data_IF_707373954222
#
_entry.id   IF_707373954222
#
_cell.length_a   1.000
_cell.length_b   1.000
_cell.length_c   1.000
_cell.angle_alpha   90.00
_cell.angle_beta   90.00
_cell.angle_gamma   90.00
#
_symmetry.space_group_name_H-M   'P 1'
#
loop_
_entity.id
_entity.type
_entity.pdbx_description
1 polymer ?
#
# COMPACT_ATOMS: atom_id res chain seq x y z
N UNK A 1 -34.74 -37.82 -16.63
CA UNK A 1 -35.64 -36.56 -16.87
C UNK A 1 -36.02 -35.47 -15.44
N UNK A 2 -34.80 -34.57 -15.97
CA UNK A 2 -35.02 -33.30 -16.01
C UNK A 2 -35.81 -32.62 -14.62
N UNK A 3 -35.08 -31.90 -13.75
CA UNK A 3 -34.46 -30.64 -14.03
C UNK A 3 -35.31 -29.71 -13.18
N UNK A 4 -34.48 -28.11 -12.47
CA UNK A 4 -35.30 -27.16 -11.89
C UNK A 4 -35.78 -27.20 -10.50
N UNK A 5 -35.53 -26.35 -9.74
CA UNK A 5 -34.56 -25.07 -9.74
C UNK A 5 -34.40 -24.42 -8.02
N UNK A 6 -33.84 -23.78 -8.20
CA UNK A 6 -33.59 -22.24 -7.01
C UNK A 6 -34.14 -21.83 -6.33
N UNK A 7 -33.62 -21.55 -4.81
CA UNK A 7 -34.09 -20.55 -4.08
C UNK A 7 -32.40 -19.97 -3.82
N UNK A 8 -32.42 -18.27 -4.28
CA UNK A 8 -31.10 -17.83 -3.94
C UNK A 8 -32.02 -16.75 -2.79
N UNK A 9 -30.32 -16.94 -1.68
CA UNK A 9 -31.00 -16.01 -0.28
C UNK A 9 -29.76 -15.68 0.67
N UNK A 10 -28.83 -14.72 0.00
CA UNK A 10 -28.31 -13.99 1.18
C UNK A 10 -26.91 -13.77 1.76
N UNK A 11 -26.19 -13.94 0.58
CA UNK A 11 -24.29 -13.50 0.87
C UNK A 11 -24.21 -12.36 0.65
N UNK A 12 -24.97 -11.52 1.60
CA UNK A 12 -24.67 -10.03 1.57
C UNK A 12 -24.26 -9.37 3.53
N UNK A 13 -24.92 -10.34 3.89
CA UNK A 13 -24.62 -10.07 5.60
C UNK A 13 -23.39 -10.42 6.00
N UNK A 14 -22.31 -11.03 5.68
CA UNK A 14 -21.27 -11.69 6.01
C UNK A 14 -20.09 -10.81 5.66
N UNK A 15 -20.02 -10.22 4.70
CA UNK A 15 -18.43 -9.45 4.14
C UNK A 15 -18.68 -7.95 5.14
N UNK A 16 -19.50 -7.45 6.14
CA UNK A 16 -19.69 -6.50 6.88
C UNK A 16 -19.50 -6.71 8.15
N UNK A 17 -19.05 -7.92 8.75
CA UNK A 17 -18.64 -8.27 9.68
C UNK A 17 -17.29 -9.01 10.25
N UNK A 18 -17.09 -9.22 8.78
CA UNK A 18 -15.55 -9.35 8.90
C UNK A 18 -14.29 -8.33 9.31
N UNK A 19 -14.46 -7.44 8.85
CA UNK A 19 -13.72 -5.76 8.75
C UNK A 19 -13.18 -5.67 10.54
N UNK A 20 -14.17 -5.79 11.57
CA UNK A 20 -13.73 -5.85 12.79
C UNK A 20 -12.67 -6.47 13.18
N UNK A 21 -13.04 -7.63 12.80
CA UNK A 21 -12.42 -9.02 13.61
C UNK A 21 -10.89 -8.91 12.88
N UNK A 22 -10.53 -8.53 11.45
CA UNK A 22 -9.32 -8.28 10.35
C UNK A 22 -8.98 -7.16 11.18
N UNK A 23 -9.01 -5.78 11.65
CA UNK A 23 -8.79 -4.89 12.04
C UNK A 23 -8.60 -5.37 13.52
N UNK A 24 -8.97 -6.01 14.16
CA UNK A 24 -8.31 -6.30 15.62
C UNK A 24 -7.10 -7.18 15.33
N UNK A 25 -6.70 -7.41 14.92
CA UNK A 25 -5.58 -9.15 13.90
C UNK A 25 -4.73 -7.74 13.69
N UNK A 26 -4.89 -6.69 12.73
CA UNK A 26 -4.01 -5.72 12.18
C UNK A 26 -3.57 -4.66 13.54
N UNK A 27 -4.51 -4.92 14.44
CA UNK A 27 -3.99 -3.82 15.43
C UNK A 27 -3.06 -4.75 16.21
N UNK A 28 -3.56 -5.88 16.76
CA UNK A 28 -2.45 -6.41 17.48
C UNK A 28 -0.99 -6.89 16.90
N UNK A 29 -0.91 -7.14 15.08
CA UNK A 29 0.15 -6.94 15.09
C UNK A 29 1.25 -5.63 15.64
N UNK A 30 0.46 -4.70 14.94
CA UNK A 30 1.03 -3.04 15.45
C UNK A 30 1.38 -3.03 16.82
N UNK A 31 0.90 -3.65 18.06
CA UNK A 31 0.95 -3.44 19.05
C UNK A 31 1.98 -4.29 19.29
N UNK A 32 1.81 -5.67 18.41
CA UNK A 32 3.13 -6.63 18.80
C UNK A 32 4.32 -5.88 18.30
N UNK A 33 4.30 -5.46 16.97
CA UNK A 33 6.17 -4.38 16.49
C UNK A 33 6.28 -3.45 17.66
N UNK A 34 5.61 -2.79 18.02
CA UNK A 34 5.80 -1.38 18.79
C UNK A 34 6.13 -2.73 20.03
N UNK A 35 5.71 -2.99 20.73
CA UNK A 35 6.51 -3.96 21.83
C UNK A 35 8.26 -4.64 21.61
N UNK A 36 8.32 -5.06 20.07
CA UNK A 36 9.59 -5.82 19.86
C UNK A 36 10.43 -4.38 20.00
N UNK A 37 10.05 -3.19 19.15
CA UNK A 37 10.85 -2.00 18.87
C UNK A 37 11.26 -1.72 20.21
N UNK A 38 10.48 -1.47 21.54
CA UNK A 38 10.62 -0.91 22.61
C UNK A 38 12.18 -1.66 23.10
N UNK A 39 11.44 -3.28 23.25
CA UNK A 39 12.64 -4.09 23.86
C UNK A 39 14.07 -4.03 23.17
N UNK A 40 14.19 -4.05 21.79
CA UNK A 40 15.27 -3.40 21.32
C UNK A 40 16.19 -2.59 21.99
N UNK A 41 15.27 -1.38 21.71
CA UNK A 41 15.66 -0.10 22.44
C UNK A 41 16.46 -0.18 23.71
N UNK A 42 15.69 -0.52 24.39
CA UNK A 42 16.10 -1.05 26.03
C UNK A 42 17.13 -1.64 25.85
N UNK A 43 17.23 -2.69 25.44
CA UNK A 43 18.10 -3.71 25.18
C UNK A 43 19.70 -3.22 24.62
N UNK A 44 19.13 -2.49 23.64
CA UNK A 44 20.55 -1.56 22.83
C UNK A 44 21.30 -0.31 23.45
N UNK A 45 20.44 0.39 23.89
CA UNK A 45 20.45 1.57 24.10
C UNK A 45 21.03 1.72 26.08
N UNK A 46 20.91 0.42 26.30
CA UNK A 46 21.39 0.38 28.01
C UNK A 46 20.77 1.70 28.93
N UNK A 47 19.48 2.27 28.68
CA UNK A 47 18.70 3.75 28.94
C UNK A 47 18.00 3.26 30.27
N UNK A 48 17.66 3.61 30.98
CA UNK A 48 17.12 3.36 32.27
C UNK A 48 15.67 3.04 32.28
N UNK A 49 15.90 1.78 32.09
CA UNK A 49 14.63 0.89 32.55
C UNK A 49 13.16 1.90 33.07
N UNK A 50 13.51 2.28 34.11
CA UNK A 50 12.33 3.40 34.17
C UNK A 50 11.51 4.23 33.63
N UNK A 51 12.78 5.16 32.80
CA UNK A 51 11.92 6.36 31.77
C UNK A 51 11.08 5.25 30.59
N UNK A 52 11.75 4.28 30.63
CA UNK A 52 10.88 3.32 28.76
C UNK A 52 9.55 3.18 29.70
N UNK A 53 8.72 2.78 30.84
CA UNK A 53 7.74 1.95 31.26
C UNK A 53 7.16 3.37 30.87
N UNK A 54 6.52 4.65 30.85
CA UNK A 54 5.38 5.79 30.16
C UNK A 54 5.59 5.82 28.36
N UNK A 55 6.76 5.20 27.71
CA UNK A 55 7.21 5.35 26.21
C UNK A 55 5.42 5.08 26.07
N UNK A 56 5.37 6.54 25.08
CA UNK A 56 4.24 6.72 24.13
C UNK A 56 4.48 5.82 22.29
N UNK A 57 3.09 5.67 21.95
CA UNK A 57 3.75 5.70 20.76
C UNK A 57 4.45 6.28 19.68
N UNK A 58 4.70 7.28 19.64
CA UNK A 58 5.67 8.48 19.31
C UNK A 58 6.83 8.24 19.80
N UNK A 59 6.94 8.35 20.88
CA UNK A 59 8.12 8.35 21.51
C UNK A 59 9.22 7.10 20.89
N UNK A 60 8.37 5.54 20.98
CA UNK A 60 9.07 4.60 20.37
C UNK A 60 8.87 4.75 18.80
N UNK A 61 8.58 5.22 18.01
CA UNK A 61 8.64 5.55 16.81
C UNK A 61 10.12 6.25 16.44
N UNK A 62 9.97 7.96 17.31
CA UNK A 62 10.62 8.39 16.91
C UNK A 62 12.36 8.24 17.66
N UNK A 63 12.43 7.09 18.79
CA UNK A 63 13.60 6.53 19.56
C UNK A 63 14.32 5.75 18.41
N UNK A 64 12.94 4.70 17.53
CA UNK A 64 13.66 3.52 17.09
C UNK A 64 14.64 4.85 15.49
N UNK A 65 13.53 5.78 15.02
CA UNK A 65 14.60 5.88 14.15
C UNK A 65 15.91 6.90 14.16
N UNK A 66 15.90 7.25 15.42
CA UNK A 66 17.36 7.87 16.02
C UNK A 66 17.89 6.81 15.82
N UNK A 67 17.64 5.72 16.08
CA UNK A 67 18.59 4.66 16.64
C UNK A 67 19.10 3.88 15.35
N UNK A 68 18.00 4.16 14.17
CA UNK A 68 18.65 3.13 13.00
C UNK A 68 19.69 4.48 12.33
N UNK A 69 19.44 5.58 12.16
CA UNK A 69 19.75 6.73 11.91
C UNK A 69 21.61 6.45 12.81
N UNK A 70 21.86 6.10 13.63
CA UNK A 70 22.64 5.94 14.25
C UNK A 70 23.92 4.43 13.69
N UNK A 71 22.96 3.26 13.87
CA UNK A 71 23.27 1.99 12.97
C UNK A 71 24.02 2.78 11.99
N UNK A 72 23.34 3.29 11.01
CA UNK A 72 23.76 3.26 9.57
C UNK A 72 24.99 4.45 9.48
N UNK A 73 25.10 5.12 10.63
CA UNK A 73 26.09 5.50 10.95
C UNK A 73 27.62 4.87 10.94
N UNK A 74 27.25 4.01 12.12
CA UNK A 74 28.80 2.84 12.33
C UNK A 74 28.74 2.06 11.17
N UNK A 75 27.64 1.85 10.87
CA UNK A 75 28.42 0.77 9.39
C UNK A 75 28.82 1.58 8.03
N UNK A 76 28.81 2.96 8.25
CA UNK A 76 29.46 3.19 6.86
C UNK A 76 31.06 3.89 7.44
N UNK A 77 31.74 3.70 8.40
CA UNK A 77 32.91 3.64 9.36
C UNK A 77 33.57 2.48 8.78
N UNK A 78 33.32 1.51 8.64
CA UNK A 78 33.94 0.03 8.58
C UNK A 78 34.50 -0.19 6.90
N UNK A 79 34.08 0.26 6.09
CA UNK A 79 34.74 0.61 4.51
C UNK A 79 35.90 1.54 4.03
N UNK A 80 37.13 0.93 4.53
CA UNK A 80 38.88 1.36 4.32
C UNK A 80 38.78 1.63 2.81
N UNK A 81 39.14 2.53 2.02
CA UNK A 81 38.96 3.32 0.46
C UNK A 81 40.44 2.89 -0.23
N UNK A 82 39.65 2.45 -0.97
CA UNK A 82 40.81 2.42 -2.40
C UNK A 82 40.03 1.62 -3.37
N UNK A 83 40.21 2.46 -4.24
CA UNK A 83 40.38 1.95 -5.88
C UNK A 83 39.20 1.86 -7.16
N UNK A 84 38.93 3.13 -7.87
CA UNK A 84 39.51 3.42 -9.69
C UNK A 84 38.59 1.82 -10.08
N UNK A 85 37.28 2.07 -10.57
CA UNK A 85 37.33 2.69 -12.23
C UNK A 85 35.76 2.70 -12.50
N UNK A 86 35.21 3.09 -13.69
CA UNK A 86 33.80 3.48 -13.85
C UNK A 86 33.23 2.86 -15.01
N UNK A 87 31.61 3.11 -14.74
CA UNK A 87 30.55 2.41 -15.54
C UNK A 87 31.06 1.70 -16.70
N UNK A 88 29.80 1.18 -17.09
CA UNK A 88 28.59 1.43 -17.94
C UNK A 88 27.44 0.73 -17.67
N UNK A 89 26.46 1.72 -17.89
CA UNK A 89 24.89 1.28 -18.12
C UNK A 89 24.47 0.12 -17.53
N UNK A 90 23.78 0.06 -16.80
CA UNK A 90 22.47 -1.07 -16.44
C UNK A 90 20.98 0.57 -16.54
N UNK A 91 20.30 0.68 -17.29
CA UNK A 91 19.36 0.95 -17.67
C UNK A 91 18.03 0.49 -16.30
N UNK A 92 17.67 1.64 -15.52
CA UNK A 92 16.51 1.45 -14.75
C UNK A 92 15.41 0.46 -15.01
N UNK A 93 16.38 -1.02 -14.77
CA UNK A 93 14.53 -1.51 -15.18
C UNK A 93 13.65 -1.34 -13.89
N UNK A 94 12.84 -0.44 -14.12
CA UNK A 94 10.88 -0.29 -13.59
C UNK A 94 11.03 -1.70 -13.25
N UNK A 95 10.55 -2.02 -11.59
CA UNK A 95 10.03 -3.21 -11.07
C UNK A 95 8.64 -3.74 -12.10
N UNK A 96 8.68 -4.57 -12.99
CA UNK A 96 7.90 -5.53 -13.91
C UNK A 96 6.14 -5.13 -13.27
N UNK A 97 6.27 -5.09 -11.78
CA UNK A 97 4.91 -5.12 -11.41
C UNK A 97 4.42 -3.07 -11.72
N UNK A 98 5.66 -2.13 -11.72
CA UNK A 98 4.73 -0.71 -11.96
C UNK A 98 4.83 -0.57 -13.58
N UNK A 99 5.02 -1.39 -14.44
CA UNK A 99 4.67 -2.03 -15.92
C UNK A 99 3.25 -2.21 -15.92
N UNK A 100 2.81 -3.18 -15.17
CA UNK A 100 1.67 -4.36 -15.06
C UNK A 100 0.41 -3.51 -14.35
N UNK A 101 0.80 -2.44 -13.57
CA UNK A 101 0.27 -1.21 -12.63
C UNK A 101 -0.42 -0.48 -14.06
N UNK A 102 0.56 0.62 -14.55
CA UNK A 102 0.46 1.19 -15.40
C UNK A 102 -0.56 1.18 -16.60
N UNK A 103 -0.09 0.45 -17.18
CA UNK A 103 -0.78 -0.59 -18.72
C UNK A 103 -2.27 -0.62 -18.06
N UNK A 104 -2.62 -0.78 -16.95
CA UNK A 104 -3.90 -1.38 -16.14
C UNK A 104 -4.61 -0.15 -16.28
N UNK A 105 -3.79 1.32 -15.99
CA UNK A 105 -4.25 2.30 -15.61
C UNK A 105 -4.29 2.88 -16.75
N UNK A 106 -3.59 2.64 -18.39
CA UNK A 106 -4.16 3.47 -18.99
C UNK A 106 -5.15 2.67 -20.26
N UNK A 107 -5.22 1.49 -19.77
CA UNK A 107 -6.45 0.57 -20.19
C UNK A 107 -7.88 1.22 -19.63
N UNK A 108 -7.54 1.45 -18.57
CA UNK A 108 -9.20 1.84 -17.73
C UNK A 108 -9.09 3.56 -18.31
N UNK A 109 -8.19 4.53 -18.40
CA UNK A 109 -8.62 5.80 -19.17
C UNK A 109 -8.77 5.95 -20.33
N UNK A 110 -8.69 4.77 -21.59
CA UNK A 110 -8.97 4.57 -22.72
C UNK A 110 -10.65 4.04 -22.95
N UNK A 111 -11.24 3.33 -21.71
CA UNK A 111 -12.22 2.97 -21.57
C UNK A 111 -13.60 3.92 -21.13
N UNK A 112 -12.52 4.63 -20.14
CA UNK A 112 -13.53 5.70 -19.62
C UNK A 112 -13.40 6.87 -21.09
N UNK A 113 -12.60 6.75 -21.78
CA UNK A 113 -12.70 7.89 -22.98
C UNK A 113 -13.74 7.63 -23.49
N UNK A 114 -13.35 6.45 -23.82
CA UNK A 114 -14.61 5.58 -25.09
C UNK A 114 -15.88 5.61 -24.54
N UNK A 115 -16.01 5.59 -23.31
CA UNK A 115 -17.42 5.55 -22.42
C UNK A 115 -18.16 6.92 -22.82
N UNK A 116 -17.67 7.81 -22.58
CA UNK A 116 -17.69 9.44 -22.85
C UNK A 116 -17.71 9.70 -24.31
N UNK A 117 -17.42 9.43 -25.15
CA UNK A 117 -17.61 8.93 -26.38
C UNK A 117 -18.34 8.92 -26.84
N UNK A 118 -19.06 7.89 -26.30
CA UNK A 118 -20.17 6.53 -26.96
C UNK A 118 -21.29 7.97 -26.32
N UNK A 119 -21.37 8.05 -25.38
CA UNK A 119 -22.50 9.09 -24.15
C UNK A 119 -22.75 10.11 -24.81
N UNK A 120 -21.82 10.65 -25.33
CA UNK A 120 -21.70 12.44 -26.24
C UNK A 120 -22.42 11.68 -27.74
N UNK A 121 -21.95 10.84 -28.21
CA UNK A 121 -22.75 10.25 -29.64
C UNK A 121 -23.85 10.07 -29.68
N UNK A 122 -24.66 9.47 -28.53
CA UNK A 122 -26.00 9.20 -28.13
C UNK A 122 -26.73 10.16 -27.84
N UNK A 123 -26.01 11.48 -27.23
CA UNK A 123 -26.44 12.65 -27.09
C UNK A 123 -26.89 13.10 -28.48
N UNK A 124 -26.10 13.12 -29.49
CA UNK A 124 -25.45 14.45 -30.58
C UNK A 124 -27.16 13.49 -31.56
N UNK A 125 -27.58 12.31 -31.43
CA UNK A 125 -28.49 11.26 -32.57
C UNK A 125 -29.64 11.75 -32.02
N UNK A 126 -30.10 11.72 -30.73
CA UNK A 126 -31.46 12.31 -30.41
C UNK A 126 -32.03 13.77 -30.80
N UNK A 127 -31.33 14.79 -31.58
CA UNK A 127 -31.25 15.90 -32.32
C UNK A 127 -31.96 16.17 -33.18
N UNK A 128 -32.37 15.11 -34.59
CA UNK A 128 -32.35 14.95 -35.74
C UNK A 128 -33.68 14.34 -36.37
N UNK A 129 -34.71 14.88 -35.46
CA UNK A 129 -36.05 14.52 -35.61
C UNK A 129 -37.34 15.25 -35.45
N UNK A 130 -37.51 16.61 -35.36
CA UNK A 130 -38.83 17.12 -35.38
C UNK A 130 -38.53 18.54 -35.83
N UNK A 131 -38.33 18.65 -37.00
CA UNK A 131 -39.11 20.11 -37.53
C UNK A 131 -39.94 19.56 -38.36
N UNK A 132 -40.85 19.10 -39.12
CA UNK A 132 -42.03 19.24 -39.98
C UNK A 132 -43.10 19.71 -39.62
N UNK A 133 -43.83 20.98 -39.56
CA UNK A 133 -44.42 21.56 -39.72
C UNK A 133 -44.56 23.27 -40.11
#
# INVERSE_FOLDING_TARGET
MMGSECEAGSSSKHRKKNKPLMEKKRRARINKCLSQLKQILIQDQHKNSQSHAKWEKADILEMTVEYLKTLRQQKSTDTSPATTVPSPTVPPTVPLQYSNFMQQYLIYQQQLAAFSSYMNFNLASTNHGNFSK
#
